data_IF_085104774041
#
_entry.id   IF_085104774041
#
_cell.length_a   1.000
_cell.length_b   1.000
_cell.length_c   1.000
_cell.angle_alpha   90.00
_cell.angle_beta   90.00
_cell.angle_gamma   90.00
#
_symmetry.space_group_name_H-M   'P 1'
#
loop_
_entity.id
_entity.type
_entity.pdbx_description
1 polymer ?
#
# COMPACT_ATOMS: atom_id res chain seq x y z
N UNK A 1 -3.13 0.15 31.66
CA UNK A 1 -3.53 0.10 30.43
C UNK A 1 -2.17 0.38 29.81
N UNK A 2 -2.46 -0.52 27.95
CA UNK A 2 -1.52 -0.77 27.14
C UNK A 2 -1.92 -0.08 26.05
N UNK A 3 -0.46 1.33 25.59
CA UNK A 3 -0.67 2.17 24.72
C UNK A 3 -0.06 1.48 23.51
N UNK A 4 -0.28 1.43 22.52
CA UNK A 4 0.25 0.82 20.91
C UNK A 4 -0.15 2.17 19.72
N UNK A 5 1.31 2.11 19.36
CA UNK A 5 1.07 2.76 17.95
C UNK A 5 1.23 1.68 16.45
N UNK A 6 0.04 1.77 15.75
CA UNK A 6 -0.65 0.82 15.10
C UNK A 6 -0.27 1.46 13.72
N UNK A 7 0.45 0.95 12.48
CA UNK A 7 1.10 1.53 11.49
C UNK A 7 0.96 0.10 10.25
N UNK A 8 1.13 0.36 9.12
CA UNK A 8 1.36 -0.99 8.17
C UNK A 8 1.91 -0.10 7.04
N UNK A 9 1.81 -0.81 6.19
CA UNK A 9 1.63 -0.37 4.26
C UNK A 9 3.15 0.91 4.07
N UNK A 10 4.13 0.40 4.53
CA UNK A 10 4.79 1.99 4.68
C UNK A 10 5.75 1.78 3.19
N UNK A 11 5.90 0.32 2.37
CA UNK A 11 6.43 0.21 1.02
C UNK A 11 7.85 1.11 0.63
N UNK A 12 8.58 0.67 1.75
CA UNK A 12 9.73 2.02 1.36
C UNK A 12 10.06 1.71 0.11
N UNK A 13 10.81 2.31 -0.46
CA UNK A 13 11.59 2.63 -2.24
C UNK A 13 10.26 2.38 -3.20
N UNK A 14 9.33 2.76 -2.74
CA UNK A 14 7.90 2.94 -3.75
C UNK A 14 7.89 4.12 -4.29
N UNK A 15 8.04 4.21 -5.45
CA UNK A 15 7.86 5.80 -6.31
C UNK A 15 6.36 6.21 -6.73
N UNK A 16 6.35 7.08 -7.00
CA UNK A 16 4.55 7.46 -7.46
C UNK A 16 4.82 8.39 -9.35
N UNK A 17 4.19 6.88 -10.11
CA UNK A 17 4.31 7.82 -11.54
C UNK A 17 5.33 7.91 -12.12
N UNK A 18 6.68 7.67 -11.19
CA UNK A 18 8.25 7.95 -11.77
C UNK A 18 9.01 8.96 -10.65
N UNK A 19 7.72 9.67 -9.36
CA UNK A 19 8.55 10.39 -9.11
C UNK A 19 8.94 9.52 -7.31
N UNK A 20 10.47 9.77 -6.76
CA UNK A 20 10.59 9.04 -5.64
C UNK A 20 10.10 9.92 -4.54
N UNK A 21 9.99 8.92 -3.55
CA UNK A 21 8.90 9.32 -2.15
C UNK A 21 9.90 8.78 -0.91
N UNK A 22 11.36 8.81 -1.25
CA UNK A 22 11.67 8.13 -0.53
C UNK A 22 12.20 9.16 0.88
N UNK A 23 12.62 10.87 0.57
CA UNK A 23 12.29 11.50 1.53
C UNK A 23 11.06 11.92 2.10
N UNK A 24 10.17 11.65 1.53
CA UNK A 24 8.72 11.65 2.15
C UNK A 24 8.84 11.02 2.96
N UNK A 25 8.86 9.60 2.59
CA UNK A 25 8.98 8.31 3.69
C UNK A 25 9.85 8.62 4.68
N UNK A 26 10.88 9.37 4.62
CA UNK A 26 12.21 9.35 5.67
C UNK A 26 11.53 10.49 6.74
N UNK A 27 10.79 11.95 6.16
CA UNK A 27 9.38 12.81 6.91
C UNK A 27 8.23 11.54 8.03
N UNK A 28 8.31 10.91 6.81
CA UNK A 28 7.14 9.50 7.85
C UNK A 28 8.06 8.90 8.80
N UNK A 29 8.92 8.79 8.65
CA UNK A 29 9.88 7.98 9.62
C UNK A 29 10.55 8.54 10.86
N UNK A 30 10.73 9.77 11.21
CA UNK A 30 10.87 11.32 11.96
C UNK A 30 9.23 11.26 12.58
N UNK A 31 7.81 11.79 11.81
CA UNK A 31 7.37 11.87 12.25
C UNK A 31 6.32 10.34 13.47
N UNK A 32 6.80 9.02 13.11
CA UNK A 32 6.50 8.16 13.54
C UNK A 32 7.29 8.19 14.81
N UNK A 33 8.37 8.52 15.37
CA UNK A 33 9.54 8.48 16.08
C UNK A 33 8.91 9.48 17.29
N UNK A 34 8.87 10.37 16.50
CA UNK A 34 8.54 11.73 17.47
C UNK A 34 6.88 11.37 18.20
N UNK A 35 6.13 11.06 17.25
CA UNK A 35 4.47 10.78 17.88
C UNK A 35 4.75 9.39 18.99
N UNK A 36 5.74 8.72 18.60
CA UNK A 36 5.85 7.06 19.65
C UNK A 36 6.12 7.70 21.10
N UNK A 37 7.37 8.45 21.05
CA UNK A 37 7.93 9.27 21.89
C UNK A 37 7.03 10.59 22.78
N UNK A 38 6.31 11.62 21.88
CA UNK A 38 5.50 12.10 22.28
C UNK A 38 4.29 11.34 23.21
N UNK A 39 3.75 10.43 22.54
CA UNK A 39 2.71 9.75 23.06
C UNK A 39 2.77 8.30 23.98
N UNK A 40 4.48 8.37 24.65
CA UNK A 40 4.54 7.93 25.63
C UNK A 40 4.72 5.78 25.43
N UNK A 41 3.70 5.41 24.02
CA UNK A 41 3.65 4.17 23.99
C UNK A 41 4.29 2.93 24.09
N UNK A 42 3.89 1.87 24.80
CA UNK A 42 4.49 0.89 24.88
C UNK A 42 4.62 0.13 24.42
N UNK A 43 4.34 0.11 22.79
CA UNK A 43 4.81 -0.95 21.92
C UNK A 43 4.11 0.06 20.39
N UNK A 44 5.15 -0.59 19.52
CA UNK A 44 4.72 -0.12 18.29
C UNK A 44 4.45 -1.37 17.63
N UNK A 45 3.43 -1.69 16.51
CA UNK A 45 3.03 -2.11 15.92
C UNK A 45 2.99 -1.43 14.23
N UNK A 46 3.79 -2.96 13.60
CA UNK A 46 4.20 -2.04 11.61
C UNK A 46 3.08 -3.10 11.24
N UNK A 47 1.61 -3.67 10.61
CA UNK A 47 1.15 -4.45 10.50
C UNK A 47 1.63 -4.83 8.79
N UNK A 48 2.70 -5.18 8.66
CA UNK A 48 3.21 -5.59 7.31
C UNK A 48 3.51 -4.22 6.32
N UNK A 49 4.10 -5.02 4.56
CA UNK A 49 4.36 -4.20 4.05
C UNK A 49 5.37 -3.01 4.10
N UNK A 50 6.65 -3.22 4.71
CA UNK A 50 7.87 -2.27 5.45
C UNK A 50 8.29 -1.75 4.05
N UNK A 51 8.74 -3.25 2.69
CA UNK A 51 9.07 -2.78 1.54
C UNK A 51 8.41 -2.96 0.14
N UNK A 52 8.45 -2.23 -0.37
CA UNK A 52 7.66 -2.05 -1.64
C UNK A 52 7.74 -3.23 -2.32
N UNK A 53 9.06 -3.88 -2.10
CA UNK A 53 9.20 -5.29 -3.12
C UNK A 53 10.05 -6.54 -2.06
N UNK A 54 9.97 -7.40 -2.79
CA UNK A 54 10.86 -8.29 -2.20
C UNK A 54 12.40 -8.37 -2.20
N UNK A 55 12.88 -7.16 -2.95
CA UNK A 55 14.19 -7.22 -3.42
C UNK A 55 14.35 -5.74 -3.08
N UNK A 56 14.04 -4.67 -2.19
CA UNK A 56 14.09 -3.83 -2.08
C UNK A 56 15.43 -3.03 -2.18
N UNK A 57 15.62 -1.64 -2.93
CA UNK A 57 17.09 -0.66 -2.79
C UNK A 57 17.51 -0.68 -2.05
N UNK A 58 18.66 -0.70 -2.09
CA UNK A 58 19.81 -0.13 -1.01
C UNK A 58 19.54 0.95 -0.19
N UNK A 59 18.59 2.36 -0.41
CA UNK A 59 18.55 3.00 -0.31
C UNK A 59 17.26 2.86 0.94
N UNK A 60 15.97 2.15 0.49
CA UNK A 60 14.92 1.77 1.33
C UNK A 60 15.55 0.31 2.46
N UNK A 61 16.38 -0.39 2.24
CA UNK A 61 17.46 -1.16 2.99
C UNK A 61 17.18 -0.30 4.58
N UNK A 62 18.46 1.13 3.79
CA UNK A 62 18.89 1.90 5.15
C UNK A 62 17.75 2.35 5.56
N UNK A 63 16.76 3.03 4.94
CA UNK A 63 16.02 3.48 5.64
C UNK A 63 14.94 2.93 6.64
N UNK A 64 15.13 1.25 6.35
CA UNK A 64 14.32 0.82 7.27
C UNK A 64 15.11 0.52 8.55
N UNK A 65 16.36 -0.14 8.10
CA UNK A 65 17.59 -0.10 9.28
C UNK A 65 17.50 1.44 10.17
N UNK A 66 17.37 2.78 9.96
CA UNK A 66 17.28 3.58 10.90
C UNK A 66 15.96 3.53 11.58
N UNK A 67 15.33 3.62 10.79
CA UNK A 67 14.01 3.40 11.50
C UNK A 67 13.73 2.46 12.64
N UNK A 68 14.06 1.39 12.45
CA UNK A 68 13.65 0.63 13.07
C UNK A 68 14.41 0.66 14.25
N UNK A 69 15.42 0.98 14.06
CA UNK A 69 17.09 1.39 15.19
C UNK A 69 16.48 2.32 16.07
N UNK A 70 15.76 3.35 15.76
CA UNK A 70 15.43 4.35 16.03
C UNK A 70 13.67 4.14 16.62
N UNK A 71 13.08 3.23 16.72
CA UNK A 71 11.98 3.27 17.08
C UNK A 71 12.40 2.23 18.22
N UNK A 72 12.97 1.46 18.38
CA UNK A 72 13.41 0.31 19.60
C UNK A 72 14.05 0.84 20.34
N UNK A 73 14.32 2.00 20.45
CA UNK A 73 14.86 3.04 21.28
C UNK A 73 14.30 4.13 22.18
N UNK A 74 12.65 3.73 21.54
CA UNK A 74 11.65 4.48 21.72
C UNK A 74 10.27 3.28 22.97
N UNK A 75 10.16 1.90 22.07
CA UNK A 75 9.42 1.03 22.73
C UNK A 75 9.90 -0.11 21.66
N UNK A 76 9.68 -1.50 22.27
CA UNK A 76 9.33 -2.72 21.62
C UNK A 76 8.58 -2.53 19.97
N UNK A 77 9.69 -3.07 18.91
CA UNK A 77 8.33 -3.10 17.70
C UNK A 77 8.53 -4.68 17.58
N UNK A 78 6.95 -4.30 17.29
CA UNK A 78 6.23 -6.03 16.13
C UNK A 78 6.18 -5.53 15.05
N UNK A 79 6.60 -6.10 14.08
CA UNK A 79 6.75 -6.35 12.40
C UNK A 79 6.32 -7.63 11.86
N UNK A 80 5.77 -7.74 11.12
CA UNK A 80 4.90 -8.91 10.20
C UNK A 80 5.46 -8.69 8.81
N UNK A 81 5.73 -9.60 8.00
CA UNK A 81 5.24 -9.28 6.47
C UNK A 81 4.66 -9.16 6.43
N UNK A 82 3.91 -8.10 4.97
CA UNK A 82 2.97 -8.07 4.28
C UNK A 82 3.36 -9.17 2.70
N UNK A 83 2.87 -8.48 1.90
CA UNK A 83 2.47 -9.74 0.46
C UNK A 83 3.77 -9.36 -0.22
N UNK A 84 4.09 -7.48 -0.33
CA UNK A 84 5.10 -7.21 -0.56
C UNK A 84 6.95 -7.32 -0.40
N UNK A 85 7.08 -8.11 0.96
CA UNK A 85 7.71 -8.31 1.64
C UNK A 85 8.16 -9.93 1.04
N UNK A 86 9.41 -9.76 1.36
CA UNK A 86 10.02 -11.29 0.94
C UNK A 86 10.39 -11.83 2.48
N UNK A 87 9.47 -12.60 3.04
CA UNK A 87 9.55 -13.23 4.58
C UNK A 87 10.64 -13.69 4.91
N UNK A 88 11.21 -14.13 3.96
CA UNK A 88 12.82 -14.74 4.35
C UNK A 88 14.01 -13.76 4.65
N UNK A 89 13.98 -13.18 3.65
CA UNK A 89 14.94 -11.61 3.81
C UNK A 89 14.54 -11.00 5.00
N UNK A 90 13.19 -10.69 5.13
CA UNK A 90 13.07 -9.72 6.03
C UNK A 90 13.36 -10.61 7.45
N UNK A 91 12.80 -11.37 7.56
CA UNK A 91 13.27 -12.59 8.97
C UNK A 91 14.51 -12.44 9.34
N UNK A 92 15.91 -12.04 8.46
CA UNK A 92 16.94 -12.66 8.84
C UNK A 92 17.30 -11.66 9.61
N UNK A 93 18.12 -12.41 10.88
CA UNK A 93 18.60 -11.70 11.94
C UNK A 93 17.34 -11.50 13.07
N UNK A 94 16.47 -11.76 12.64
CA UNK A 94 14.96 -11.43 13.64
C UNK A 94 15.33 -12.03 14.96
N UNK A 95 15.87 -13.26 15.16
CA UNK A 95 16.26 -13.51 16.52
C UNK A 95 17.35 -12.58 17.25
N UNK A 96 18.50 -12.46 16.58
CA UNK A 96 19.11 -10.96 17.66
C UNK A 96 18.37 -9.82 17.20
N UNK A 97 17.63 -8.91 16.40
CA UNK A 97 16.73 -7.85 16.46
C UNK A 97 16.05 -7.96 17.71
N UNK A 98 15.53 -8.96 17.97
CA UNK A 98 14.09 -9.74 19.10
C UNK A 98 14.81 -9.58 20.59
N UNK A 99 16.21 -9.36 20.61
CA UNK A 99 16.84 -9.04 21.99
C UNK A 99 17.31 -7.39 22.00
N UNK A 100 17.17 -6.66 21.09
CA UNK A 100 16.90 -5.06 20.87
C UNK A 100 15.89 -4.68 21.00
N UNK A 101 14.52 -5.46 21.40
CA UNK A 101 13.28 -4.69 21.29
C UNK A 101 13.03 -4.81 20.14
N UNK A 102 13.02 -5.70 18.70
CA UNK A 102 12.31 -5.98 17.40
C UNK A 102 12.24 -6.89 17.27
N UNK A 103 10.91 -6.99 17.28
CA UNK A 103 10.26 -8.71 16.74
C UNK A 103 9.78 -8.68 15.18
N UNK A 104 10.88 -9.07 14.90
CA UNK A 104 10.39 -9.65 13.58
C UNK A 104 9.66 -10.71 13.27
N UNK A 105 8.35 -11.07 13.12
CA UNK A 105 7.70 -11.99 12.70
C UNK A 105 7.49 -12.71 11.46
N UNK A 106 8.04 -13.49 10.71
CA UNK A 106 7.77 -14.19 9.26
C UNK A 106 7.45 -15.02 9.25
N UNK A 107 7.31 -15.83 10.10
CA UNK A 107 7.56 -17.64 9.98
C UNK A 107 6.54 -17.89 10.68
N UNK A 108 5.27 -18.69 9.60
CA UNK A 108 4.02 -19.28 10.25
C UNK A 108 3.96 -20.42 11.58
N UNK A 109 5.55 -21.15 11.44
CA UNK A 109 5.50 -22.15 12.64
C UNK A 109 5.54 -21.74 13.57
N UNK A 110 6.00 -20.41 14.00
CA UNK A 110 5.78 -19.67 15.61
C UNK A 110 4.59 -18.68 15.90
N UNK A 111 3.36 -18.73 14.88
CA UNK A 111 1.93 -18.80 15.51
C UNK A 111 1.49 -19.19 16.75
N UNK A 112 1.19 -18.29 16.86
CA UNK A 112 0.31 -18.68 18.98
C UNK A 112 1.62 -18.52 19.72
N UNK A 113 2.91 -17.51 19.63
CA UNK A 113 3.65 -17.41 20.08
C UNK A 113 3.38 -15.57 20.16
N UNK A 114 3.02 -14.61 21.87
CA UNK A 114 2.68 -13.34 21.34
C UNK A 114 4.33 -12.69 22.42
N UNK A 115 4.29 -11.70 21.85
CA UNK A 115 5.38 -10.30 22.20
C UNK A 115 4.21 -10.06 23.31
N UNK A 116 4.79 -9.92 24.69
CA UNK A 116 4.29 -9.66 25.62
C UNK A 116 4.76 -7.71 25.75
N UNK A 117 3.76 -7.13 25.74
CA UNK A 117 4.12 -5.48 25.79
C UNK A 117 3.26 -4.91 26.76
N UNK A 118 4.00 -4.45 27.89
CA UNK A 118 2.95 -3.92 29.02
C UNK A 118 1.80 -4.46 29.74
N UNK A 119 1.97 -6.10 29.87
CA UNK A 119 0.71 -6.80 29.70
C UNK A 119 -0.44 -7.32 28.86
N UNK A 120 -0.06 -6.65 27.62
CA UNK A 120 -0.81 -6.92 26.42
C UNK A 120 -0.37 -8.25 26.44
N UNK A 121 -0.97 -9.09 24.94
CA UNK A 121 -0.62 -10.60 24.65
C UNK A 121 -0.90 -10.09 23.26
N UNK A 122 0.67 -9.73 22.18
CA UNK A 122 0.06 -9.40 20.38
C UNK A 122 0.95 -10.71 20.38
N UNK A 123 0.07 -11.13 18.66
CA UNK A 123 0.32 -12.05 18.44
C UNK A 123 0.12 -12.04 16.84
N UNK A 124 1.88 -11.65 16.41
CA UNK A 124 2.30 -11.41 15.15
C UNK A 124 1.32 -12.95 14.46
N UNK A 125 0.67 -12.27 13.13
CA UNK A 125 0.35 -13.67 12.08
C UNK A 125 1.13 -12.47 10.57
N UNK A 126 2.35 -13.54 10.21
CA UNK A 126 2.88 -12.85 8.91
C UNK A 126 1.64 -12.75 7.90
N UNK A 127 1.72 -12.45 6.51
CA UNK A 127 1.13 -12.69 5.89
C UNK A 127 1.16 -13.66 5.03
N UNK A 128 0.21 -14.81 4.91
CA UNK A 128 -0.39 -16.56 5.01
C UNK A 128 -0.79 -16.51 3.50
N UNK A 129 0.24 -16.55 3.00
CA UNK A 129 -0.12 -16.61 1.29
C UNK A 129 -0.51 -18.58 1.25
N UNK A 130 -2.01 -19.23 1.60
CA UNK A 130 -2.40 -20.12 1.12
C UNK A 130 -1.24 -20.95 0.97
N UNK A 131 -0.96 -21.37 -0.66
CA UNK A 131 -0.37 -22.07 -1.69
C UNK A 131 1.21 -22.37 -0.50
N UNK A 132 1.77 -21.57 0.21
CA UNK A 132 3.28 -21.49 1.01
C UNK A 132 2.78 -22.25 2.71
N UNK A 133 1.51 -21.75 2.83
CA UNK A 133 1.61 -21.89 4.34
C UNK A 133 0.84 -23.40 4.81
N UNK A 134 -0.12 -23.65 3.87
CA UNK A 134 -1.35 -24.71 4.13
C UNK A 134 -1.13 -26.32 4.93
N UNK A 135 0.60 -26.28 4.67
CA UNK A 135 0.70 -27.52 5.04
C UNK A 135 1.69 -27.16 6.33
N UNK A 136 2.44 -26.23 6.60
CA UNK A 136 2.55 -25.69 7.86
C UNK A 136 1.61 -25.61 9.14
N UNK A 137 0.47 -25.34 8.52
CA UNK A 137 -0.89 -24.75 9.36
C UNK A 137 -2.01 -25.70 9.39
N UNK A 138 -1.39 -26.98 8.50
CA UNK A 138 -2.43 -28.48 8.57
C UNK A 138 -3.61 -27.80 8.35
N UNK A 139 -3.64 -27.58 6.82
CA UNK A 139 -5.35 -26.63 6.33
C UNK A 139 -5.39 -27.11 5.21
N UNK A 140 -6.20 -28.21 4.38
CA UNK A 140 -6.05 -28.63 2.95
C UNK A 140 -6.75 -27.46 1.89
N UNK A 141 -7.46 -26.52 2.88
CA UNK A 141 -8.33 -25.69 1.69
C UNK A 141 -7.28 -24.66 1.41
N UNK A 142 -6.97 -24.37 0.19
CA UNK A 142 -6.24 -23.28 -0.35
C UNK A 142 -7.12 -21.56 -0.81
N UNK A 143 -7.47 -21.30 0.44
CA UNK A 143 -7.64 -19.97 0.86
C UNK A 143 -7.53 -19.13 2.25
N UNK A 144 -7.31 -17.91 1.94
CA UNK A 144 -6.91 -16.96 3.07
C UNK A 144 -7.73 -17.06 4.26
N UNK A 145 -8.73 -17.91 4.09
CA UNK A 145 -9.83 -17.58 5.04
C UNK A 145 -9.47 -19.00 5.95
N UNK A 146 -9.37 -19.90 5.20
CA UNK A 146 -8.51 -21.22 5.59
C UNK A 146 -7.74 -20.98 6.50
N UNK A 147 -6.74 -20.40 5.77
CA UNK A 147 -5.32 -20.46 6.59
C UNK A 147 -5.13 -19.58 7.95
N UNK A 148 -5.52 -18.39 7.69
CA UNK A 148 -6.10 -17.34 8.77
C UNK A 148 -6.86 -17.79 9.85
N UNK A 149 -8.23 -18.68 9.79
CA UNK A 149 -8.78 -19.29 10.43
C UNK A 149 -8.16 -20.40 12.10
N UNK A 150 -6.82 -20.95 10.91
CA UNK A 150 -6.02 -21.84 11.62
C UNK A 150 -4.86 -21.48 12.31
N UNK A 151 -4.45 -20.17 11.74
CA UNK A 151 -3.60 -19.51 12.99
C UNK A 151 -4.16 -18.80 13.66
N UNK A 152 -5.82 -18.04 13.61
CA UNK A 152 -6.28 -17.71 14.30
C UNK A 152 -6.60 -18.90 16.03
N UNK A 153 -6.87 -19.99 15.39
CA UNK A 153 -6.84 -21.36 16.21
C UNK A 153 -5.61 -21.40 17.58
N UNK A 154 -4.68 -21.53 16.63
CA UNK A 154 -3.38 -21.54 17.46
C UNK A 154 -3.46 -20.29 18.61
N UNK A 155 -3.73 -19.18 18.06
CA UNK A 155 -3.80 -18.24 18.92
C UNK A 155 -4.47 -18.34 20.36
N UNK A 156 -5.85 -18.31 20.01
CA UNK A 156 -7.17 -18.93 20.95
C UNK A 156 -6.52 -20.20 21.79
N UNK A 157 -5.74 -21.28 21.22
CA UNK A 157 -4.93 -22.65 21.96
C UNK A 157 -3.54 -21.48 22.61
N UNK A 158 -3.01 -21.10 22.65
CA UNK A 158 -2.61 -20.71 23.27
C UNK A 158 -2.84 -19.55 24.81
N UNK A 159 -4.14 -18.71 24.20
CA UNK A 159 -4.67 -18.36 25.05
C UNK A 159 -5.63 -18.88 26.32
N UNK A 160 -5.60 -19.73 25.51
CA UNK A 160 -6.41 -21.12 26.62
C UNK A 160 -5.65 -21.20 27.73
N UNK A 161 -4.02 -21.91 27.02
CA UNK A 161 -3.29 -22.41 27.90
C UNK A 161 -2.90 -21.44 29.09
N UNK A 162 -2.88 -20.38 28.50
CA UNK A 162 -2.40 -18.98 29.91
C UNK A 162 -3.55 -18.73 31.22
N UNK A 163 -5.22 -18.97 30.93
CA UNK A 163 -5.81 -18.97 32.42
C UNK A 163 -6.59 -17.56 32.38
N UNK A 164 -7.47 -17.76 33.18
CA UNK A 164 -8.82 -17.04 33.33
C UNK A 164 -8.09 -14.94 33.93
N UNK A 165 -6.84 -15.04 34.35
CA UNK A 165 -6.55 -13.38 34.33
C UNK A 165 -6.16 -12.23 33.41
N UNK A 166 -7.23 -12.43 32.47
CA UNK A 166 -6.92 -12.44 31.13
C UNK A 166 -5.98 -11.25 30.76
N UNK A 167 -5.46 -11.24 30.24
CA UNK A 167 -4.23 -10.16 29.61
C UNK A 167 -4.95 -9.58 27.77
N UNK A 168 -5.07 -8.58 27.59
CA UNK A 168 -5.64 -7.95 26.39
C UNK A 168 -4.83 -8.88 25.14
N UNK A 169 -6.12 -9.43 24.31
CA UNK A 169 -5.40 -10.05 23.15
C UNK A 169 -5.48 -8.75 22.14
N UNK A 170 -4.20 -8.75 21.46
CA UNK A 170 -4.11 -7.86 19.76
C UNK A 170 -3.59 -9.01 18.80
N UNK A 171 -4.25 -8.85 17.73
CA UNK A 171 -3.79 -10.10 16.45
C UNK A 171 -3.17 -8.65 15.95
N UNK A 172 -2.09 -8.74 15.24
CA UNK A 172 -1.25 -8.09 14.00
C UNK A 172 -1.74 -8.69 12.68
N UNK A 173 -2.17 -8.67 11.84
CA UNK A 173 -2.40 -9.60 10.79
C UNK A 173 -2.17 -8.62 9.45
N UNK A 174 -1.53 -9.03 8.48
CA UNK A 174 -2.07 -8.56 6.79
C UNK A 174 -2.66 -9.48 5.72
N UNK A 175 -3.90 -9.22 5.62
CA UNK A 175 -4.80 -9.57 5.09
C UNK A 175 -6.08 -8.49 4.51
N UNK A 176 -7.13 -9.09 3.78
CA UNK A 176 -8.23 -8.67 3.07
C UNK A 176 -9.54 -9.11 3.99
N UNK A 177 -9.64 -8.34 4.88
CA UNK A 177 -11.23 -8.58 4.96
C UNK A 177 -12.34 -8.10 4.80
N UNK A 178 -12.82 -9.09 4.36
CA UNK A 178 -14.47 -8.86 3.91
C UNK A 178 -15.44 -7.59 4.54
N UNK A 179 -15.88 -7.06 3.54
CA UNK A 179 -16.90 -5.42 4.06
C UNK A 179 -15.43 -4.32 4.68
N UNK A 180 -14.49 -4.63 4.13
CA UNK A 180 -13.22 -3.12 3.64
C UNK A 180 -13.42 -2.66 2.53
N UNK A 181 -12.74 -1.47 2.52
CA UNK A 181 -12.36 -0.87 0.68
C UNK A 181 -11.73 -1.07 0.66
N UNK A 182 -11.18 -1.68 -0.65
CA UNK A 182 -9.53 -1.20 -1.15
C UNK A 182 -8.92 -0.11 -2.59
N UNK A 183 -8.31 -0.33 -2.75
CA UNK A 183 -7.86 1.07 -3.49
C UNK A 183 -7.32 0.07 -5.46
N UNK A 184 -6.49 1.89 -6.08
CA UNK A 184 -5.87 0.73 -7.05
C UNK A 184 -4.61 0.33 -6.49
N UNK A 185 -3.77 0.50 -5.60
CA UNK A 185 -2.77 0.12 -5.39
C UNK A 185 -2.27 -0.88 -4.51
N UNK A 186 -3.11 -1.81 -4.00
CA UNK A 186 -3.46 -2.92 -3.16
C UNK A 186 -2.91 -3.94 -4.40
N UNK A 187 -2.22 -5.24 -4.04
CA UNK A 187 -2.44 -6.32 -4.82
C UNK A 187 -3.80 -7.05 -4.95
N UNK A 188 -3.95 -7.10 -5.90
CA UNK A 188 -5.43 -8.28 -6.23
C UNK A 188 -4.53 -9.59 -5.47
N UNK A 189 -5.77 -9.73 -4.23
CA UNK A 189 -5.30 -11.58 -3.98
C UNK A 189 -6.43 -12.31 -4.17
N UNK A 190 -7.23 -12.11 -5.24
CA UNK A 190 -8.54 -13.17 -5.86
C UNK A 190 -7.55 -13.89 -6.68
N UNK A 191 -6.48 -14.13 -7.00
CA UNK A 191 -6.02 -15.12 -8.25
C UNK A 191 -6.04 -16.46 -7.15
N UNK A 192 -7.04 -17.07 -7.73
CA UNK A 192 -6.69 -18.65 -7.11
C UNK A 192 -7.64 -19.00 -6.21
N UNK A 193 -8.37 -18.25 -4.91
CA UNK A 193 -9.53 -18.83 -4.02
C UNK A 193 -10.30 -17.89 -3.52
N UNK A 194 -10.60 -17.91 -2.43
CA UNK A 194 -11.83 -16.40 -1.74
C UNK A 194 -10.07 -15.88 -0.95
N UNK A 195 -10.33 -14.32 -1.76
CA UNK A 195 -9.32 -13.62 -0.86
C UNK A 195 -9.55 -13.12 -0.05
N UNK A 196 -11.02 -12.86 0.61
CA UNK A 196 -11.12 -12.31 1.44
C UNK A 196 -11.85 -12.92 2.98
N UNK A 197 -10.96 -12.50 4.04
CA UNK A 197 -11.17 -13.26 5.33
C UNK A 197 -12.37 -12.60 5.87
N UNK A 198 -13.44 -13.49 6.55
CA UNK A 198 -14.69 -13.13 7.18
C UNK A 198 -14.39 -12.17 8.71
N UNK A 199 -14.66 -11.13 9.03
CA UNK A 199 -13.95 -11.02 10.55
C UNK A 199 -14.42 -11.84 11.79
N UNK A 200 -15.43 -12.34 11.62
CA UNK A 200 -15.54 -13.51 13.30
C UNK A 200 -14.13 -14.79 12.85
N UNK A 201 -13.29 -14.62 11.50
CA UNK A 201 -12.18 -15.25 11.78
C UNK A 201 -11.46 -14.86 13.16
N UNK A 202 -11.25 -13.95 13.14
CA UNK A 202 -10.62 -13.17 14.41
C UNK A 202 -11.33 -12.72 15.96
N UNK A 203 -12.42 -13.36 15.93
CA UNK A 203 -12.99 -13.82 17.12
C UNK A 203 -12.39 -13.91 18.04
N UNK A 204 -12.18 -13.23 19.48
CA UNK A 204 -11.18 -13.69 20.76
C UNK A 204 -10.53 -12.42 20.92
N UNK A 205 -10.03 -11.68 19.83
CA UNK A 205 -9.05 -10.38 19.94
C UNK A 205 -9.62 -9.90 20.49
N UNK A 206 -9.21 -8.50 21.60
CA UNK A 206 -9.54 -7.49 22.08
C UNK A 206 -9.36 -6.02 20.74
N UNK A 207 -8.28 -6.65 19.93
CA UNK A 207 -8.22 -5.69 18.86
C UNK A 207 -6.97 -6.33 17.65
N UNK A 208 -7.87 -6.06 16.09
CA UNK A 208 -6.67 -6.32 15.07
C UNK A 208 -6.49 -5.31 14.88
N UNK A 209 -4.71 -5.31 14.43
CA UNK A 209 -3.91 -4.27 13.84
C UNK A 209 -4.24 -5.04 12.41
N UNK A 210 -4.50 -4.19 11.53
CA UNK A 210 -4.57 -4.75 10.05
C UNK A 210 -3.59 -3.96 9.53
N UNK A 211 -3.09 -4.13 8.30
CA UNK A 211 -2.19 -4.16 7.08
C UNK A 211 -2.84 -4.17 6.05
N UNK A 212 -2.43 -4.32 4.48
CA UNK A 212 -2.70 -4.68 2.78
C UNK A 212 -3.62 -3.60 2.82
N UNK A 213 -4.64 -3.19 3.24
CA UNK A 213 -5.48 -1.66 2.64
C UNK A 213 -5.07 -0.10 3.32
N UNK A 214 -4.63 0.04 1.74
CA UNK A 214 -3.95 1.76 2.34
C UNK A 214 -5.25 2.91 2.78
N UNK A 215 -6.33 2.65 2.98
CA UNK A 215 -7.63 3.51 3.53
C UNK A 215 -7.27 3.57 4.84
N UNK A 216 -7.13 4.22 5.94
CA UNK A 216 -7.81 3.88 7.24
C UNK A 216 -8.86 3.61 7.48
N UNK A 217 -9.40 2.57 7.86
CA UNK A 217 -10.63 2.21 7.86
C UNK A 217 -11.02 1.19 9.18
N UNK A 218 -12.02 1.72 10.00
CA UNK A 218 -12.45 0.56 10.94
C UNK A 218 -12.99 -0.73 10.59
N UNK A 219 -13.02 -2.13 10.58
CA UNK A 219 -13.12 -3.18 9.80
C UNK A 219 -14.23 -4.00 11.55
N UNK A 220 -15.46 -3.77 11.07
CA UNK A 220 -16.38 -5.04 11.53
C UNK A 220 -16.48 -4.84 12.87
N UNK A 221 -16.07 -3.50 13.38
CA UNK A 221 -15.85 -3.73 15.41
C UNK A 221 -14.59 -4.35 15.64
N UNK A 222 -14.00 -5.59 14.93
CA UNK A 222 -13.01 -6.19 15.64
C UNK A 222 -11.43 -4.88 15.68
N UNK A 223 -11.10 -4.22 14.66
CA UNK A 223 -10.03 -3.29 14.57
C UNK A 223 -10.41 -2.37 13.45
N UNK A 224 -8.87 -2.00 12.78
CA UNK A 224 -9.06 -1.18 11.88
C UNK A 224 -7.87 -1.88 10.84
N UNK A 225 -7.81 -0.96 9.69
CA UNK A 225 -6.43 -0.95 8.91
C UNK A 225 -6.15 0.36 9.30
N UNK A 226 -4.46 0.79 9.43
CA UNK A 226 -3.65 1.48 9.84
C UNK A 226 -3.77 2.29 8.47
N UNK A 227 -3.83 1.61 7.72
CA UNK A 227 -3.81 2.47 6.01
C UNK A 227 -2.21 2.92 6.06
N UNK A 228 -1.39 2.95 4.51
CA UNK A 228 -0.36 3.14 4.34
C UNK A 228 0.27 4.79 4.29
N UNK A 229 1.26 5.40 4.71
CA UNK A 229 1.92 6.67 5.11
C UNK A 229 1.77 7.19 3.98
N UNK A 230 1.46 7.49 2.75
CA UNK A 230 1.51 8.01 1.76
C UNK A 230 0.66 7.80 0.56
N UNK A 231 0.16 8.08 -0.07
CA UNK A 231 -0.49 7.65 -1.13
C UNK A 231 0.09 7.53 -2.33
N UNK A 232 -0.61 6.08 -2.51
CA UNK A 232 0.41 5.31 -3.56
C UNK A 232 -0.56 5.28 -4.72
N UNK A 233 -1.96 5.63 -5.17
CA UNK A 233 -3.11 6.07 -6.23
C UNK A 233 -3.73 7.07 -6.40
N UNK A 234 -3.64 7.35 -7.13
CA UNK A 234 -5.43 8.88 -6.96
C UNK A 234 -6.39 7.88 -6.99
N UNK A 235 -6.81 6.85 -6.50
CA UNK A 235 -8.07 6.48 -6.00
C UNK A 235 -7.41 6.77 -4.39
N UNK A 236 -6.90 6.95 -3.69
CA UNK A 236 -6.60 7.61 -2.39
C UNK A 236 -6.77 8.69 -1.88
N UNK A 237 -7.43 9.74 -2.92
CA UNK A 237 -7.53 11.17 -3.21
C UNK A 237 -8.54 11.71 -1.84
N UNK A 238 -9.59 10.51 -1.33
CA UNK A 238 -10.04 10.88 -0.28
C UNK A 238 -9.54 10.18 0.73
N UNK A 239 -8.37 9.58 1.10
CA UNK A 239 -7.96 9.17 2.39
C UNK A 239 -7.08 10.04 3.37
N UNK A 240 -7.96 10.28 4.48
CA UNK A 240 -7.21 10.88 5.24
C UNK A 240 -5.71 9.99 5.91
N UNK A 241 -4.71 10.08 5.63
CA UNK A 241 -3.28 9.05 6.04
C UNK A 241 -3.42 9.61 7.68
N UNK A 242 -3.29 8.87 8.22
CA UNK A 242 -3.27 8.35 9.83
C UNK A 242 -2.28 7.37 9.96
N UNK A 243 -1.59 7.77 11.68
CA UNK A 243 -1.60 6.07 12.58
C UNK A 243 -2.99 6.06 13.59
N UNK A 244 -2.69 4.78 13.78
CA UNK A 244 -3.29 4.80 15.43
C UNK A 244 -2.73 4.53 16.36
N UNK A 245 -3.18 5.23 17.38
CA UNK A 245 -2.93 5.40 18.32
C UNK A 245 -4.02 4.20 19.29
N UNK A 246 -3.70 3.12 19.77
CA UNK A 246 -4.73 2.13 20.51
C UNK A 246 -4.45 2.13 22.00
N UNK A 247 -5.91 2.15 22.40
CA UNK A 247 -5.05 2.00 24.29
C UNK A 247 -6.67 0.70 24.76
N UNK A 248 -5.66 -0.33 25.39
CA UNK A 248 -6.07 -1.54 25.50
C UNK A 248 -6.29 -1.11 27.17
N UNK A 249 -7.46 -1.84 27.67
CA UNK A 249 -7.89 -1.74 29.19
C UNK A 249 -8.02 -3.28 29.46
N UNK A 250 -8.83 -3.59 30.32
CA UNK A 250 -8.75 -5.22 30.96
C UNK A 250 -9.09 -6.28 29.35
N UNK A 251 -8.69 -7.31 29.54
CA UNK A 251 -9.06 -8.26 28.30
C UNK A 251 -10.59 -8.54 28.74
N UNK A 252 -11.23 -8.54 26.97
CA UNK A 252 -12.82 -8.39 26.81
C UNK A 252 -13.40 -6.88 26.88
N UNK A 253 -12.57 -5.96 27.12
CA UNK A 253 -13.17 -5.01 27.07
C UNK A 253 -12.82 -4.48 25.59
N UNK A 254 -12.25 -4.96 24.36
CA UNK A 254 -11.95 -3.93 23.53
C UNK A 254 -11.02 -3.02 23.27
N UNK A 255 -10.80 -2.16 22.13
CA UNK A 255 -9.47 -1.16 22.37
C UNK A 255 -10.16 0.47 22.02
N UNK A 256 -9.66 1.25 22.50
CA UNK A 256 -10.23 2.88 22.23
C UNK A 256 -8.96 3.38 21.62
N UNK A 257 -9.38 4.03 20.53
CA UNK A 257 -8.49 4.56 19.44
C UNK A 257 -8.52 5.37 18.87
N UNK A 258 -7.67 6.38 18.46
CA UNK A 258 -7.57 7.87 17.98
C UNK A 258 -6.49 7.65 16.66
N UNK A 259 -7.01 8.68 15.89
CA UNK A 259 -6.11 8.92 14.69
C UNK A 259 -5.35 10.08 14.76
N UNK A 260 -4.15 9.83 14.85
CA UNK A 260 -3.29 10.95 14.83
C UNK A 260 -2.63 11.16 13.33
N UNK A 261 -3.00 11.76 12.57
CA UNK A 261 -3.00 12.42 11.10
C UNK A 261 -1.55 12.72 10.73
N UNK A 262 -1.32 12.05 9.59
CA UNK A 262 0.09 11.78 8.97
C UNK A 262 0.43 13.50 8.29
N UNK A 263 1.75 14.05 8.21
CA UNK A 263 2.17 14.64 7.33
C UNK A 263 2.29 14.42 6.12
N UNK A 264 1.38 14.39 5.25
CA UNK A 264 1.29 14.20 3.53
C UNK A 264 2.05 15.37 3.17
N UNK A 265 3.35 15.52 2.85
CA UNK A 265 3.88 16.53 2.06
C UNK A 265 2.86 17.04 0.84
N UNK A 266 2.08 16.45 -0.05
CA UNK A 266 1.86 16.58 -0.97
C UNK A 266 0.43 16.36 -1.33
N UNK A 267 -0.54 16.57 -1.13
CA UNK A 267 -1.96 16.17 -1.54
C UNK A 267 -1.94 15.63 -3.08
N UNK A 268 -3.07 14.44 -2.98
CA UNK A 268 -3.72 14.21 -4.51
C UNK A 268 -5.07 15.40 -5.13
N UNK A 269 -4.79 15.67 -5.93
CA UNK A 269 -5.93 16.46 -6.76
C UNK A 269 -5.86 15.56 -7.97
N UNK A 270 -7.23 14.97 -8.46
CA UNK A 270 -7.92 14.82 -10.15
C UNK A 270 -8.68 15.84 -10.33
N UNK A 271 -8.30 16.20 -11.54
CA UNK A 271 -8.90 17.47 -12.17
C UNK A 271 -9.29 16.97 -13.39
N UNK A 272 -10.31 17.58 -14.05
CA UNK A 272 -11.18 17.38 -15.47
C UNK A 272 -11.66 18.74 -15.74
N UNK A 273 -11.58 18.46 -17.32
CA UNK A 273 -11.85 19.71 -18.01
C UNK A 273 -11.46 19.68 -19.47
N UNK A 274 -11.35 20.95 -20.46
CA UNK A 274 -10.75 21.31 -21.34
C UNK A 274 -9.50 21.93 -21.21
N UNK A 275 -8.18 21.74 -21.87
CA UNK A 275 -6.82 22.48 -21.32
C UNK A 275 -6.87 23.80 -20.58
N UNK A 276 -7.82 24.72 -21.60
CA UNK A 276 -7.79 25.80 -21.56
C UNK A 276 -8.97 26.47 -20.15
N UNK A 277 -9.48 25.39 -19.93
CA UNK A 277 -10.14 25.48 -18.33
C UNK A 277 -9.25 25.49 -17.40
N UNK A 278 -8.54 24.34 -17.51
CA UNK A 278 -7.87 23.44 -16.31
C UNK A 278 -6.66 24.78 -16.33
N UNK A 279 -6.54 25.73 -17.00
CA UNK A 279 -5.28 26.53 -17.12
C UNK A 279 -6.03 27.95 -16.44
N UNK A 280 -7.48 28.08 -16.65
CA UNK A 280 -8.13 29.24 -16.52
C UNK A 280 -8.47 29.24 -14.99
N UNK A 281 -8.90 28.37 -14.53
CA UNK A 281 -10.00 28.36 -13.39
C UNK A 281 -9.36 28.56 -12.20
N UNK A 282 -9.73 29.81 -11.58
CA UNK A 282 -8.98 30.29 -10.39
C UNK A 282 -9.31 29.53 -8.88
N UNK A 283 -10.28 28.39 -9.17
CA UNK A 283 -10.79 27.96 -8.22
C UNK A 283 -9.80 26.24 -8.16
N UNK A 284 -8.89 26.34 -9.21
CA UNK A 284 -7.68 24.96 -9.28
C UNK A 284 -6.81 25.61 -8.12
N UNK A 285 -6.30 26.63 -8.15
CA UNK A 285 -5.17 27.59 -7.68
C UNK A 285 -4.66 26.30 -6.35
N UNK A 286 -5.78 25.99 -5.27
CA UNK A 286 -5.24 25.19 -4.33
C UNK A 286 -4.68 23.78 -4.68
N UNK A 287 -4.52 23.69 -6.02
CA UNK A 287 -3.93 22.51 -6.87
C UNK A 287 -2.46 22.47 -7.24
N UNK A 288 -2.04 23.25 -7.29
CA UNK A 288 -0.50 23.93 -7.99
C UNK A 288 0.20 23.02 -7.26
N UNK A 289 0.81 22.71 -5.82
CA UNK A 289 0.88 22.47 -5.24
C UNK A 289 1.07 20.94 -4.81
N UNK A 290 -0.59 20.22 -5.69
CA UNK A 290 -0.46 18.88 -5.26
C UNK A 290 -0.14 17.97 -6.35
N UNK A 291 -0.16 16.70 -6.20
CA UNK A 291 0.12 15.88 -7.54
C UNK A 291 -1.02 15.83 -8.16
N UNK A 292 -1.02 16.12 -9.35
CA UNK A 292 -1.94 16.22 -10.00
C UNK A 292 -2.69 15.05 -11.41
N UNK A 293 -3.67 14.35 -11.59
CA UNK A 293 -3.98 13.72 -12.42
C UNK A 293 -4.90 14.41 -12.92
N UNK A 294 -4.95 15.22 -14.44
CA UNK A 294 -5.44 15.57 -15.36
C UNK A 294 -6.16 14.68 -16.24
N UNK A 295 -7.72 14.81 -16.60
CA UNK A 295 -8.40 14.22 -17.20
C UNK A 295 -8.60 15.48 -18.47
N UNK A 296 -8.13 15.43 -19.86
CA UNK A 296 -8.75 16.39 -20.59
C UNK A 296 -9.90 15.93 -21.42
N UNK A 297 -10.87 16.97 -21.62
CA UNK A 297 -11.82 16.78 -22.08
C UNK A 297 -12.36 17.39 -23.87
N UNK A 298 -10.92 18.22 -23.76
CA UNK A 298 -10.72 18.77 -25.43
C UNK A 298 -11.49 17.44 -26.26
N UNK A 299 -12.51 17.98 -27.61
CA UNK A 299 -12.66 17.06 -28.39
C UNK A 299 -11.39 16.40 -29.27
N UNK A 300 -10.41 16.69 -29.47
CA UNK A 300 -8.85 16.71 -30.55
C UNK A 300 -7.71 16.69 -28.81
N UNK A 301 -6.70 15.86 -28.60
CA UNK A 301 -5.71 16.08 -27.63
C UNK A 301 -5.16 17.07 -27.68
N UNK A 302 -4.85 18.23 -26.84
CA UNK A 302 -4.03 19.16 -27.46
C UNK A 302 -2.54 18.70 -27.34
N UNK A 303 -1.83 19.54 -28.14
CA UNK A 303 -0.19 19.64 -28.18
C UNK A 303 0.02 20.23 -26.96
N UNK A 304 1.38 19.38 -26.61
CA UNK A 304 2.08 19.79 -25.44
C UNK A 304 1.35 20.30 -24.04
N UNK A 305 0.50 19.07 -24.08
CA UNK A 305 -0.25 19.43 -22.72
C UNK A 305 -0.25 19.21 -21.46
N UNK A 306 0.85 18.17 -21.16
CA UNK A 306 1.44 18.02 -20.28
C UNK A 306 2.40 19.01 -19.92
N UNK A 307 3.42 20.04 -20.94
CA UNK A 307 4.05 20.70 -20.25
C UNK A 307 3.35 22.19 -19.79
N UNK A 308 2.50 22.14 -20.93
CA UNK A 308 1.45 23.33 -20.21
C UNK A 308 0.70 23.45 -19.01
N UNK A 309 0.07 22.07 -18.83
CA UNK A 309 -0.41 21.72 -17.40
C UNK A 309 0.58 22.19 -16.55
N UNK A 310 1.89 21.34 -16.76
CA UNK A 310 3.37 21.70 -15.59
C UNK A 310 3.65 23.01 -15.31
N UNK A 311 3.38 23.80 -16.05
CA UNK A 311 4.08 25.04 -15.91
C UNK A 311 2.74 26.17 -14.87
N UNK A 312 1.43 25.22 -14.17
CA UNK A 312 0.36 25.75 -13.78
C UNK A 312 0.72 25.02 -12.30
N UNK A 313 0.79 23.65 -12.69
CA UNK A 313 0.57 22.41 -11.27
C UNK A 313 1.74 21.68 -11.88
N UNK A 314 3.16 22.24 -11.40
CA UNK A 314 4.38 21.61 -11.55
C UNK A 314 4.34 19.91 -11.08
N UNK A 315 3.36 19.41 -10.38
CA UNK A 315 3.32 18.06 -9.75
C UNK A 315 2.43 17.22 -10.71
N UNK A 316 2.03 17.61 -11.99
CA UNK A 316 1.34 17.05 -12.68
C UNK A 316 2.24 15.69 -13.17
N UNK A 317 1.52 14.25 -12.83
CA UNK A 317 2.07 13.49 -12.31
C UNK A 317 1.51 12.22 -14.10
N UNK A 318 -0.29 12.44 -14.29
CA UNK A 318 -0.83 11.70 -15.00
C UNK A 318 -1.88 12.86 -15.96
N UNK A 319 -1.74 12.60 -17.00
CA UNK A 319 -2.55 13.05 -18.28
C UNK A 319 -3.37 12.08 -18.99
N UNK A 320 -4.51 12.21 -18.50
CA UNK A 320 -5.66 10.94 -18.91
C UNK A 320 -6.29 11.91 -20.46
N UNK A 321 -6.87 11.36 -21.38
CA UNK A 321 -7.81 12.41 -22.22
C UNK A 321 -8.91 11.52 -22.79
N UNK A 322 -10.23 11.64 -22.50
CA UNK A 322 -11.60 11.62 -22.39
C UNK A 322 -12.58 12.75 -23.07
N UNK A 323 -12.35 12.44 -24.54
CA UNK A 323 -12.91 13.21 -25.46
C UNK A 323 -14.43 13.59 -25.66
N UNK A 324 -15.25 14.72 -25.21
CA UNK A 324 -16.10 14.99 -25.61
C UNK A 324 -17.06 14.81 -27.12
N UNK A 325 -17.89 14.08 -27.17
CA UNK A 325 -18.18 13.31 -28.23
C UNK A 325 -17.80 12.27 -28.97
N UNK A 326 -16.74 11.47 -28.22
CA UNK A 326 -16.11 10.19 -29.13
C UNK A 326 -17.32 9.56 -28.68
N UNK A 327 -17.78 8.83 -30.02
CA UNK A 327 -18.11 7.36 -29.75
C UNK A 327 -17.54 6.24 -29.35
N UNK A 328 -17.80 5.68 -28.64
CA UNK A 328 -17.48 4.66 -28.18
C UNK A 328 -16.69 3.80 -29.06
N UNK A 329 -15.80 3.16 -29.36
CA UNK A 329 -15.10 2.40 -30.62
C UNK A 329 -14.23 1.05 -29.77
N UNK A 330 -14.42 0.90 -28.80
CA UNK A 330 -13.93 0.41 -27.68
C UNK A 330 -13.90 -1.48 -28.01
N UNK A 331 -14.90 -1.47 -28.88
CA UNK A 331 -15.37 -3.34 -28.75
C UNK A 331 -14.01 -3.81 -29.69
N UNK A 332 -13.65 -2.46 -30.79
CA UNK A 332 -13.14 -3.75 -32.45
C UNK A 332 -11.75 -3.00 -32.53
N UNK A 333 -10.94 -2.73 -31.84
CA UNK A 333 -9.57 -2.04 -32.03
C UNK A 333 -8.34 -3.41 -32.29
N UNK A 334 -8.68 -4.18 -31.60
CA UNK A 334 -7.19 -5.39 -31.58
C UNK A 334 -7.24 -6.55 -32.91
N UNK A 335 -8.53 -6.46 -33.57
CA UNK A 335 -8.69 -7.19 -34.44
C UNK A 335 -8.32 -6.47 -36.06
N UNK A 336 -8.43 -5.41 -36.06
CA UNK A 336 -8.11 -4.92 -37.06
C UNK A 336 -6.51 -4.04 -37.06
N UNK A 337 -5.65 -4.43 -36.00
CA UNK A 337 -4.39 -4.45 -35.99
C UNK A 337 -3.65 -5.19 -36.75
N UNK A 338 -4.39 -6.79 -37.19
CA UNK A 338 -3.10 -7.90 -37.41
C UNK A 338 -3.01 -7.50 -39.01
N UNK A 339 -1.54 -7.50 -39.23
CA UNK A 339 -0.97 -7.12 -40.84
C UNK A 339 -0.69 -5.92 -41.05
N UNK A 340 -0.82 -4.95 -40.35
CA UNK A 340 0.30 -3.40 -40.63
C UNK A 340 1.26 -3.64 -40.74
N UNK A 341 2.09 -2.89 -41.49
CA UNK A 341 3.56 -2.66 -41.41
C UNK A 341 3.55 -1.60 -40.12
N UNK A 342 4.70 -1.42 -39.39
CA UNK A 342 5.33 -0.88 -38.48
C UNK A 342 4.99 0.89 -38.72
N UNK A 343 4.60 1.12 -39.88
CA UNK A 343 5.10 2.48 -40.10
C UNK A 343 3.29 2.94 -40.27
N UNK A 344 2.54 1.75 -40.60
CA UNK A 344 1.16 1.79 -40.54
C UNK A 344 0.31 1.80 -38.84
N UNK A 345 1.26 1.08 -38.07
CA UNK A 345 0.67 1.20 -36.66
C UNK A 345 0.82 2.35 -35.92
N UNK A 346 2.07 2.63 -36.37
CA UNK A 346 2.77 4.20 -36.32
C UNK A 346 1.53 5.22 -36.06
N UNK A 347 1.72 5.33 -37.61
CA UNK A 347 -0.07 6.51 -38.18
C UNK A 347 -1.45 6.15 -37.47
N UNK A 348 -1.71 4.91 -37.06
CA UNK A 348 -2.82 4.38 -36.55
C UNK A 348 -2.66 4.29 -34.95
N UNK A 349 -1.47 4.32 -34.44
CA UNK A 349 -1.59 4.73 -32.54
C UNK A 349 -1.91 6.15 -32.57
N UNK A 350 -1.33 6.60 -33.61
CA UNK A 350 -1.06 8.47 -33.36
C UNK A 350 -2.35 8.97 -33.46
N UNK A 351 -3.19 7.97 -34.66
CA UNK A 351 -4.80 8.72 -35.14
C UNK A 351 -5.39 8.37 -34.29
N UNK A 352 -5.39 7.17 -33.92
CA UNK A 352 -6.17 6.88 -32.32
C UNK A 352 -6.32 7.21 -31.01
N UNK A 353 -5.01 7.92 -30.87
CA UNK A 353 -4.48 8.51 -29.46
C UNK A 353 -4.62 9.84 -29.56
N UNK A 354 -4.37 10.37 -30.75
CA UNK A 354 -4.57 12.15 -30.62
C UNK A 354 -6.01 12.49 -31.73
N UNK A 355 -6.25 11.76 -32.39
CA UNK A 355 -7.31 11.78 -33.10
C UNK A 355 -7.32 12.61 -34.47
N UNK A 356 -6.38 12.80 -34.87
CA UNK A 356 -5.58 13.36 -35.93
C UNK A 356 -4.05 12.64 -36.13
N UNK A 357 -3.77 12.69 -37.66
CA UNK A 357 -2.62 11.83 -38.42
C UNK A 357 -1.22 12.34 -37.76
N UNK A 358 -0.20 11.43 -37.55
CA UNK A 358 0.80 11.87 -37.59
C UNK A 358 1.28 12.50 -38.12
N UNK A 359 2.19 14.02 -38.09
CA UNK A 359 3.05 14.50 -39.51
C UNK A 359 4.62 13.29 -39.40
N UNK A 360 5.43 13.65 -40.61
CA UNK A 360 6.67 13.56 -41.03
C UNK A 360 8.00 13.98 -39.89
N UNK A 361 7.43 14.44 -39.28
CA UNK A 361 8.48 14.91 -37.78
C UNK A 361 8.35 14.04 -36.53
N UNK A 362 6.60 14.13 -36.58
CA UNK A 362 6.91 12.79 -35.18
C UNK A 362 6.74 11.46 -35.78
N UNK A 363 5.99 11.09 -37.18
CA UNK A 363 6.68 9.52 -37.19
C UNK A 363 8.55 9.27 -37.38
N UNK A 364 9.04 10.01 -37.49
CA UNK A 364 10.43 9.90 -37.64
C UNK A 364 11.48 9.81 -36.34
N UNK A 365 10.36 10.52 -34.98
CA UNK A 365 10.87 10.28 -33.64
C UNK A 365 9.97 8.94 -33.33
N UNK A 366 8.97 8.42 -33.39
CA UNK A 366 8.26 7.27 -33.42
C UNK A 366 9.41 6.04 -33.73
N UNK A 367 10.06 6.27 -35.27
CA UNK A 367 10.62 5.00 -35.34
C UNK A 367 12.01 5.24 -34.73
N UNK A 368 12.61 6.08 -34.61
CA UNK A 368 13.64 6.13 -33.37
C UNK A 368 13.53 5.28 -32.41
N UNK A 369 12.29 6.01 -31.45
CA UNK A 369 12.08 5.01 -30.08
C UNK A 369 11.49 3.45 -30.77
N UNK A 370 11.18 3.08 -31.90
CA UNK A 370 11.21 1.31 -32.04
C UNK A 370 12.16 0.90 -32.04
N UNK A 371 12.95 1.47 -32.60
CA UNK A 371 14.43 0.88 -33.30
C UNK A 371 15.29 0.53 -32.00
N UNK A 372 15.23 1.95 -31.20
CA UNK A 372 15.94 2.34 -29.67
C UNK A 372 15.59 1.06 -28.69
N UNK A 373 14.23 1.06 -28.90
CA UNK A 373 13.62 -0.57 -28.35
C UNK A 373 14.15 -2.04 -28.80
N UNK A 374 14.09 -1.99 -29.86
CA UNK A 374 14.11 -2.84 -30.44
C UNK A 374 16.10 -3.45 -30.43
N UNK A 375 16.96 -2.54 -30.18
CA UNK A 375 18.08 -2.60 -29.93
C UNK A 375 18.35 -2.78 -28.57
N UNK A 376 17.60 -2.33 -27.59
CA UNK A 376 17.31 -2.79 -26.03
C UNK A 376 16.97 -4.53 -25.38
N UNK A 377 16.23 -4.54 -26.38
CA UNK A 377 15.91 -5.73 -26.19
C UNK A 377 16.87 -6.83 -27.03
N UNK A 378 17.46 -6.87 -27.94
CA UNK A 378 18.62 -7.63 -28.63
C UNK A 378 19.90 -7.93 -27.32
N UNK A 379 20.01 -6.58 -26.70
CA UNK A 379 21.11 -7.02 -26.31
C UNK A 379 21.14 -7.58 -24.63
N UNK A 380 19.46 -7.39 -24.12
CA UNK A 380 19.36 -7.98 -22.78
C UNK A 380 19.05 -9.85 -23.70
#
# INVERSE_FOLDING_TARGET
MTRLLHTADWHLGRAFHGEDLLDAQAGFVDFVVETARAEAVDGIVIAGDLYDRALPPVDAVRLADEALSRLAEVAPVVLISGNHDSAARLGFGGRLLARAGVHVATDPARIGRPVELAGALVYPLPYLEPDLVRETLAVDERSHAAVTAAAMERVRADVAARGAGGAPVVVVAHAFVAGAAGSDSERDLAVGGAAHVPPSVFGGADYVALGHLHGPQVVAGIGRYAGSPLAFSFSEANHRKSLALVSLGAAGAGAETELVPLPVPRPLATIRGTLDELLADPRLREHEGAWVQATLTDPVRPSDAMERLRRRFPHAVVLAFDPQGAASAAGDSYQRLRGLDDDELLRRFVADVRGSDADDEELELLRDALTARRVAEAVA
#
